data_IF_657250799147
#
_entry.id   IF_657250799147
#
_cell.length_a   1.000
_cell.length_b   1.000
_cell.length_c   1.000
_cell.angle_alpha   90.00
_cell.angle_beta   90.00
_cell.angle_gamma   90.00
#
_symmetry.space_group_name_H-M   'P 1'
#
loop_
_entity.id
_entity.type
_entity.pdbx_description
1 polymer ?
#
# COMPACT_ATOMS: atom_id res chain seq x y z
N UNK A 1 5.87 -18.25 11.82
CA UNK A 1 5.43 -19.08 13.38
C UNK A 1 6.26 -19.92 13.54
N UNK A 2 6.69 -21.03 12.83
CA UNK A 2 7.59 -22.38 12.97
C UNK A 2 8.62 -21.87 13.55
N UNK A 3 9.44 -20.97 12.96
CA UNK A 3 10.77 -20.93 13.01
C UNK A 3 11.15 -19.27 14.01
N UNK A 4 9.96 -19.14 15.04
CA UNK A 4 9.67 -17.68 15.59
C UNK A 4 10.77 -16.30 14.96
N UNK A 5 10.72 -16.62 13.55
CA UNK A 5 11.68 -15.81 13.24
C UNK A 5 10.41 -14.08 12.81
N UNK A 6 11.02 -12.70 12.77
CA UNK A 6 10.42 -12.46 12.61
C UNK A 6 10.34 -11.55 11.17
N UNK A 7 9.29 -10.85 10.07
CA UNK A 7 9.20 -10.26 9.51
C UNK A 7 9.21 -8.79 9.09
N UNK A 8 10.48 -8.82 7.82
CA UNK A 8 10.38 -7.21 8.19
C UNK A 8 9.65 -6.89 6.68
N UNK A 9 8.47 -6.14 5.89
CA UNK A 9 8.12 -5.92 5.16
C UNK A 9 8.25 -4.71 4.46
N UNK A 10 9.40 -5.12 3.43
CA UNK A 10 9.77 -3.57 2.81
C UNK A 10 8.27 -3.79 1.04
N UNK A 11 8.73 -2.71 0.76
CA UNK A 11 7.69 -2.29 -0.32
C UNK A 11 5.98 -1.88 0.37
N UNK A 12 5.81 -1.76 1.26
CA UNK A 12 4.42 -1.45 1.77
C UNK A 12 3.65 -0.56 0.79
N UNK A 13 4.06 0.10 0.23
CA UNK A 13 3.22 1.55 -0.62
C UNK A 13 3.37 -0.01 -2.10
N UNK A 14 3.56 -0.71 -2.84
CA UNK A 14 3.73 -1.76 -3.98
C UNK A 14 4.19 -0.22 -5.16
N UNK A 15 5.40 0.16 -4.40
CA UNK A 15 6.21 1.01 -5.59
C UNK A 15 5.66 2.38 -5.55
N UNK A 16 4.75 2.70 -4.57
CA UNK A 16 4.16 4.05 -4.66
C UNK A 16 2.43 3.83 -5.35
N UNK A 17 2.38 2.43 -5.59
CA UNK A 17 0.57 2.50 -5.81
C UNK A 17 -0.57 3.02 -5.21
N UNK A 18 -0.11 2.15 -3.95
CA UNK A 18 -0.85 2.53 -2.97
C UNK A 18 -0.71 3.92 -1.94
N UNK A 19 0.16 4.93 -2.77
CA UNK A 19 0.23 6.31 -2.69
C UNK A 19 -1.75 7.07 -3.21
N UNK A 20 -1.89 6.29 -4.63
CA UNK A 20 -3.12 7.21 -5.00
C UNK A 20 -2.41 7.89 -6.66
N UNK A 21 -1.17 8.62 -6.54
CA UNK A 21 -0.12 9.04 -6.99
C UNK A 21 -0.04 8.71 -8.70
N UNK A 22 -0.61 7.69 -9.02
CA UNK A 22 -0.49 7.38 -9.86
C UNK A 22 -1.86 6.44 -11.03
N UNK A 23 -3.26 6.84 -10.28
CA UNK A 23 -4.09 7.02 -10.64
C UNK A 23 -4.21 8.00 -11.67
N UNK A 24 -5.63 7.01 -12.42
CA UNK A 24 -6.07 7.98 -13.92
C UNK A 24 -4.76 8.20 -15.09
N UNK A 25 -4.15 7.09 -14.89
CA UNK A 25 -2.53 7.05 -15.64
C UNK A 25 -2.07 8.48 -15.20
N UNK A 26 -1.66 8.83 -13.98
CA UNK A 26 -0.73 10.25 -14.07
C UNK A 26 0.90 9.10 -13.39
N UNK A 27 1.58 9.86 -13.95
CA UNK A 27 3.23 9.57 -13.69
C UNK A 27 3.80 10.69 -13.46
N UNK A 28 3.61 11.22 -12.22
CA UNK A 28 4.56 12.73 -11.72
C UNK A 28 6.06 12.48 -12.28
N UNK A 29 6.41 13.60 -12.34
CA UNK A 29 7.91 13.82 -12.78
C UNK A 29 8.68 13.20 -11.66
N UNK A 30 9.48 12.70 -11.79
CA UNK A 30 10.50 12.16 -10.84
C UNK A 30 10.17 11.18 -10.06
N UNK A 31 8.75 10.47 -10.14
CA UNK A 31 8.58 9.03 -9.59
C UNK A 31 8.78 7.94 -10.00
N UNK A 32 8.72 7.33 -9.34
CA UNK A 32 9.85 5.94 -9.42
C UNK A 32 9.49 5.46 -10.36
N UNK A 33 7.73 5.11 -10.98
CA UNK A 33 7.37 4.36 -11.99
C UNK A 33 7.63 5.29 -13.36
N UNK A 34 7.82 6.69 -13.36
CA UNK A 34 8.57 7.62 -14.22
C UNK A 34 9.62 7.04 -14.69
N UNK A 35 10.34 7.27 -13.75
CA UNK A 35 11.97 7.22 -13.78
C UNK A 35 12.05 5.59 -14.16
N UNK A 36 11.62 4.44 -13.27
CA UNK A 36 12.14 2.91 -13.26
C UNK A 36 10.75 1.76 -13.85
N UNK A 37 9.71 2.57 -13.97
CA UNK A 37 8.66 1.67 -14.32
C UNK A 37 8.98 0.63 -15.51
N UNK A 38 9.67 0.50 -16.47
CA UNK A 38 9.95 -0.26 -17.55
C UNK A 38 10.49 -1.95 -16.55
N UNK A 39 11.51 -1.55 -15.56
CA UNK A 39 12.16 -2.66 -14.91
C UNK A 39 11.22 -2.86 -14.01
N UNK A 40 9.44 -2.62 -13.23
CA UNK A 40 8.89 -3.53 -12.55
C UNK A 40 7.38 -3.26 -13.33
N UNK A 41 7.41 -3.99 -14.21
CA UNK A 41 5.85 -4.70 -15.23
C UNK A 41 5.01 -5.15 -14.25
N UNK A 42 5.14 -5.70 -13.36
CA UNK A 42 4.36 -6.78 -12.45
C UNK A 42 3.04 -5.55 -11.88
N UNK A 43 3.81 -4.41 -11.38
CA UNK A 43 2.76 -2.96 -10.89
C UNK A 43 2.22 -2.54 -12.04
N UNK A 44 2.13 -2.83 -13.24
CA UNK A 44 1.32 -1.69 -13.78
C UNK A 44 -0.06 -2.99 -14.89
N UNK A 45 -0.06 -4.76 -14.18
CA UNK A 45 -1.49 -5.22 -14.50
C UNK A 45 -2.46 -4.44 -14.43
N UNK A 46 -3.91 -4.83 -15.04
CA UNK A 46 -4.74 -4.19 -15.56
C UNK A 46 -5.37 -4.68 -13.70
N UNK A 47 -5.15 -6.27 -13.08
CA UNK A 47 -5.50 -6.62 -11.84
C UNK A 47 -4.68 -5.56 -10.66
N UNK A 48 -3.89 -5.62 -10.92
CA UNK A 48 -3.26 -4.68 -9.81
C UNK A 48 -3.87 -3.08 -9.99
N UNK A 49 -3.79 -2.88 -11.20
CA UNK A 49 -4.44 -1.23 -11.43
C UNK A 49 -6.33 -1.05 -10.35
N UNK A 50 -6.86 -2.16 -10.61
CA UNK A 50 -8.28 -2.28 -10.25
C UNK A 50 -7.94 -2.64 -8.71
N UNK A 51 -7.29 -3.41 -8.18
CA UNK A 51 -7.44 -3.65 -7.13
C UNK A 51 -6.61 -2.39 -5.89
N UNK A 52 -5.97 -1.72 -6.86
CA UNK A 52 -5.53 -0.40 -6.43
C UNK A 52 -6.59 0.49 -6.13
N UNK A 53 -7.35 0.59 -7.18
CA UNK A 53 -8.74 1.92 -7.49
C UNK A 53 -9.92 1.40 -6.10
N UNK A 54 -10.06 -0.34 -5.78
CA UNK A 54 -10.80 -0.79 -4.89
C UNK A 54 -10.25 -0.39 -3.46
N UNK A 55 -8.94 -0.13 -3.06
CA UNK A 55 -8.50 0.10 -1.85
C UNK A 55 -8.24 1.33 -1.68
N UNK A 56 -7.92 2.06 -2.46
CA UNK A 56 -8.53 3.32 -2.58
C UNK A 56 -9.69 4.13 -2.11
N UNK A 57 -10.99 3.23 -3.15
CA UNK A 57 -12.45 3.78 -2.67
C UNK A 57 -12.74 3.58 -0.97
N UNK A 58 -12.02 2.52 -0.42
CA UNK A 58 -11.79 2.08 0.99
C UNK A 58 -11.32 3.18 1.74
N UNK A 59 -10.01 3.67 1.29
CA UNK A 59 -9.14 4.92 2.44
C UNK A 59 -10.40 6.17 1.98
N UNK A 60 -10.88 6.42 0.65
CA UNK A 60 -12.02 7.57 0.30
C UNK A 60 -13.09 7.83 1.58
N UNK A 61 -13.83 6.42 1.00
CA UNK A 61 -15.08 6.25 2.25
C UNK A 61 -14.88 6.53 3.60
N UNK A 62 -13.83 5.65 4.44
CA UNK A 62 -13.24 6.18 5.52
C UNK A 62 -12.40 7.36 5.87
N UNK A 63 -12.42 7.62 4.77
CA UNK A 63 -11.58 9.63 5.25
C UNK A 63 -10.50 9.46 5.40
N UNK A 64 -9.44 8.28 5.26
CA UNK A 64 -8.28 7.86 5.54
C UNK A 64 -7.72 8.28 4.39
N UNK A 65 -5.79 8.37 4.96
CA UNK A 65 -4.91 8.84 4.36
C UNK A 65 -4.62 7.35 3.52
N UNK A 66 -4.26 7.36 1.90
CA UNK A 66 -4.15 5.97 1.36
C UNK A 66 -3.28 5.10 1.46
N UNK A 67 -2.18 5.87 1.60
CA UNK A 67 -0.47 5.21 2.03
C UNK A 67 -0.76 5.21 3.57
N UNK A 68 -0.96 5.63 4.55
CA UNK A 68 -1.08 5.17 5.85
C UNK A 68 -2.60 4.06 6.24
N UNK A 69 -3.26 4.28 5.24
CA UNK A 69 -4.14 3.03 5.59
C UNK A 69 -3.29 1.63 5.29
N UNK A 70 -2.59 1.51 3.97
CA UNK A 70 -1.84 0.68 3.62
C UNK A 70 -0.49 0.47 4.52
N UNK A 71 -0.09 1.62 5.00
CA UNK A 71 1.19 0.94 6.13
C UNK A 71 0.42 0.48 7.12
N UNK A 72 -0.26 1.16 8.03
CA UNK A 72 -1.35 0.23 9.00
C UNK A 72 -1.67 -1.29 8.65
N UNK A 73 -2.28 -1.69 7.72
CA UNK A 73 -2.79 -2.70 7.21
C UNK A 73 -1.18 -3.50 7.35
N UNK A 74 -0.19 -2.99 6.97
CA UNK A 74 0.43 -4.12 7.28
C UNK A 74 1.52 -4.38 8.32
N UNK A 75 1.55 -3.21 9.14
CA UNK A 75 1.61 -3.09 11.12
C UNK A 75 1.01 -4.14 11.94
N UNK A 76 -0.33 -4.22 11.24
CA UNK A 76 -1.38 -5.00 12.31
C UNK A 76 -1.22 -6.49 11.74
N UNK A 77 -0.56 -7.25 10.47
CA UNK A 77 -0.01 -8.46 10.50
C UNK A 77 0.72 -9.03 11.87
N UNK A 78 -0.10 -9.86 12.62
CA UNK A 78 0.53 -10.09 13.48
C UNK A 78 2.19 -11.31 12.87
N UNK A 79 2.43 -11.41 12.24
CA UNK A 79 3.88 -12.00 11.64
C UNK A 79 4.62 -10.87 11.40
N UNK A 80 4.07 -9.73 11.20
CA UNK A 80 5.56 -8.33 10.62
C UNK A 80 5.81 -7.87 11.99
N UNK A 81 7.02 -7.93 11.89
CA UNK A 81 7.73 -7.24 13.17
C UNK A 81 7.97 -5.96 12.74
N UNK A 82 8.44 -5.51 11.90
CA UNK A 82 8.51 -3.93 11.36
C UNK A 82 8.05 -3.66 9.57
N UNK A 83 7.97 -2.79 9.47
CA UNK A 83 7.56 -2.00 7.98
C UNK A 83 8.08 -1.12 7.45
N UNK A 84 8.78 -1.73 6.50
CA UNK A 84 10.00 -0.82 5.80
C UNK A 84 9.76 0.53 4.90
N UNK A 85 9.73 1.29 5.16
CA UNK A 85 9.57 2.42 4.48
C UNK A 85 10.42 3.38 4.01
N UNK A 86 10.07 4.18 2.86
CA UNK A 86 11.07 5.08 1.73
C UNK A 86 10.21 5.89 1.50
N UNK A 87 10.79 7.81 1.83
CA UNK A 87 10.55 8.65 1.72
C UNK A 87 11.38 9.56 0.52
N UNK A 88 11.23 10.08 0.00
CA UNK A 88 12.11 11.49 -1.12
C UNK A 88 11.59 12.51 -0.68
N UNK A 89 10.63 12.89 0.42
CA UNK A 89 10.19 14.38 0.91
C UNK A 89 10.36 14.39 2.18
N UNK A 90 10.43 15.06 2.95
CA UNK A 90 9.67 15.63 4.72
C UNK A 90 8.74 15.47 5.02
N UNK A 91 7.45 15.27 3.68
CA UNK A 91 6.18 15.77 4.44
C UNK A 91 5.64 13.91 3.83
N UNK A 92 6.36 13.18 2.68
CA UNK A 92 5.88 12.02 2.54
C UNK A 92 6.69 10.92 4.48
N UNK A 93 7.57 11.15 4.65
CA UNK A 93 8.14 10.76 5.59
C UNK A 93 7.29 10.71 6.91
N UNK A 94 6.64 12.37 7.34
CA UNK A 94 5.83 12.46 7.75
C UNK A 94 4.77 11.58 8.06
N UNK A 95 4.20 11.73 6.60
CA UNK A 95 2.89 10.67 6.60
C UNK A 95 3.10 9.67 6.62
N UNK A 96 4.15 9.16 6.40
CA UNK A 96 4.51 7.18 6.88
C UNK A 96 4.69 6.92 8.33
N UNK A 97 5.33 7.96 9.12
CA UNK A 97 5.60 8.09 10.55
C UNK A 97 3.95 7.42 11.28
N UNK A 98 3.28 8.63 10.86
CA UNK A 98 2.15 9.16 10.98
C UNK A 98 1.03 8.11 10.91
N UNK A 99 1.29 7.08 9.94
CA UNK A 99 0.44 6.05 9.82
C UNK A 99 0.60 5.20 11.15
N UNK A 100 1.00 5.25 12.29
CA UNK A 100 0.92 4.57 13.54
C UNK A 100 -0.19 5.00 14.30
N UNK A 101 -0.94 6.07 14.39
CA UNK A 101 -1.94 7.01 14.66
C UNK A 101 -3.36 6.38 13.88
N UNK A 102 -2.99 6.23 13.14
CA UNK A 102 -4.48 5.23 12.54
C UNK A 102 -5.13 4.23 12.96
N UNK A 103 -6.02 3.98 13.04
CA UNK A 103 -7.23 2.68 13.37
C UNK A 103 -7.55 2.41 12.24
N UNK A 104 -8.19 1.13 12.07
CA UNK A 104 -8.07 -0.12 11.09
C UNK A 104 -9.25 -0.42 11.94
N UNK A 105 -10.57 -0.19 11.90
CA UNK A 105 -11.67 -1.21 12.46
C UNK A 105 -11.67 -2.49 12.06
N UNK A 106 -13.13 -3.34 12.66
CA UNK A 106 -13.16 -4.57 11.73
C UNK A 106 -13.83 -4.31 10.79
N UNK A 107 -14.43 -3.37 10.26
CA UNK A 107 -15.59 -3.61 9.05
C UNK A 107 -14.23 -2.86 8.20
N UNK A 108 -13.12 -1.84 8.15
CA UNK A 108 -12.26 -1.59 7.44
C UNK A 108 -11.49 -2.77 7.40
N UNK A 109 -11.03 -3.32 7.88
CA UNK A 109 -10.17 -4.46 7.79
C UNK A 109 -10.98 -5.78 6.84
N UNK A 110 -12.10 -5.85 7.18
CA UNK A 110 -13.23 -7.22 6.09
C UNK A 110 -13.35 -6.22 4.62
N UNK A 111 -13.26 -5.40 4.59
CA UNK A 111 -13.30 -4.99 3.34
C UNK A 111 -12.05 -5.01 2.21
N UNK A 112 -11.18 -4.07 3.00
CA UNK A 112 -9.68 -5.09 2.50
C UNK A 112 -9.85 -6.25 1.91
N UNK A 113 -10.14 -7.26 3.37
CA UNK A 113 -10.11 -8.49 2.99
C UNK A 113 -11.12 -9.21 2.15
N UNK A 114 -12.03 -8.68 1.54
CA UNK A 114 -13.27 -9.31 0.50
C UNK A 114 -11.92 -8.48 -1.02
N UNK A 115 -11.62 -7.67 -1.06
CA UNK A 115 -10.92 -7.66 -2.23
C UNK A 115 -9.94 -8.28 -2.56
N UNK A 116 -8.84 -8.68 -1.09
CA UNK A 116 -7.79 -9.50 -1.73
C UNK A 116 -8.41 -10.97 -2.12
N UNK A 117 -9.28 -11.38 -1.01
CA UNK A 117 -9.89 -13.20 -1.87
C UNK A 117 -10.50 -13.05 -3.24
N UNK A 118 -10.77 -11.88 -3.45
CA UNK A 118 -11.25 -11.40 -5.44
C UNK A 118 -9.92 -11.54 -6.04
N UNK A 119 -8.85 -10.82 -5.54
CA UNK A 119 -7.37 -10.38 -6.10
C UNK A 119 -6.37 -11.01 -5.26
N UNK A 120 -6.00 -11.96 -5.15
CA UNK A 120 -4.88 -12.61 -4.10
C UNK A 120 -3.94 -12.29 -4.11
N UNK A 121 -3.56 -11.99 -5.93
CA UNK A 121 -2.24 -11.84 -6.08
C UNK A 121 -2.11 -10.83 -7.59
N UNK A 122 -2.68 -9.27 -7.13
CA UNK A 122 -3.17 -8.52 -8.07
C UNK A 122 -1.70 -8.29 -9.51
N UNK A 123 -0.87 -8.54 -8.63
CA UNK A 123 0.82 -7.95 -9.50
C UNK A 123 1.71 -9.04 -8.61
N UNK A 124 1.40 -10.77 -9.62
CA UNK A 124 2.12 -11.49 -9.67
C UNK A 124 3.88 -11.40 -10.02
#
# INVERSE_FOLDING_TARGET
IREQSGLLAYSPLAFGYLTGKYRNGQLPDKSRMKLFGKYFPRYQTETGKKATEQYYNIAKKYKLDFAQMSLKFCELQPFVTSVIIGATTMDQLKTDIESVNVDLNEEILKEINEIQKINPNPCP
#
